data_IF_669714314177
#
_entry.id   IF_669714314177
#
_cell.length_a   1.000
_cell.length_b   1.000
_cell.length_c   1.000
_cell.angle_alpha   90.00
_cell.angle_beta   90.00
_cell.angle_gamma   90.00
#
_symmetry.space_group_name_H-M   'P 1'
#
loop_
_entity.id
_entity.type
_entity.pdbx_description
1 polymer ?
#
# COMPACT_ATOMS: atom_id res chain seq x y z
N UNK A 1 -40.31 -9.99 -1.54
CA UNK A 1 -39.07 -10.38 -0.90
C UNK A 1 -38.44 -10.04 -1.93
N UNK A 2 -37.79 -8.61 -1.93
CA UNK A 2 -37.48 -8.63 -3.57
C UNK A 2 -35.89 -7.15 -2.87
N UNK A 3 -36.10 -6.81 -2.04
CA UNK A 3 -34.95 -5.79 -1.50
C UNK A 3 -33.96 -5.98 -1.01
N UNK A 4 -33.19 -7.12 -0.73
CA UNK A 4 -31.76 -7.27 -0.27
C UNK A 4 -30.55 -7.83 -1.52
N UNK A 5 -31.35 -7.74 -2.69
CA UNK A 5 -30.49 -8.55 -3.39
C UNK A 5 -29.57 -7.23 -4.38
N UNK A 6 -30.51 -5.77 -4.47
CA UNK A 6 -30.00 -4.91 -5.42
C UNK A 6 -29.33 -3.87 -4.48
N UNK A 7 -29.22 -4.10 -3.34
CA UNK A 7 -28.18 -3.20 -2.33
C UNK A 7 -26.90 -3.30 -2.15
N UNK A 8 -26.29 -4.35 -2.35
CA UNK A 8 -25.01 -5.15 -2.20
C UNK A 8 -24.18 -4.87 -3.53
N UNK A 9 -25.21 -5.33 -5.01
CA UNK A 9 -25.22 -4.86 -6.04
C UNK A 9 -24.32 -3.30 -6.34
N UNK A 10 -25.20 -2.37 -5.59
CA UNK A 10 -25.17 -1.24 -6.02
C UNK A 10 -23.96 -1.00 -5.73
N UNK A 11 -23.77 -0.75 -4.37
CA UNK A 11 -22.51 -0.51 -3.50
C UNK A 11 -21.22 -0.60 -4.41
N UNK A 12 -20.81 -1.95 -4.34
CA UNK A 12 -19.83 -2.66 -5.20
C UNK A 12 -19.86 -1.84 -6.34
N UNK A 13 -20.87 -1.90 -7.21
CA UNK A 13 -20.64 -1.07 -8.22
C UNK A 13 -20.24 0.48 -8.27
N UNK A 14 -20.51 0.81 -7.30
CA UNK A 14 -20.25 2.12 -6.95
C UNK A 14 -18.54 2.69 -6.87
N UNK A 15 -18.50 1.50 -6.01
CA UNK A 15 -16.92 1.11 -6.00
C UNK A 15 -15.78 0.89 -6.59
N UNK A 16 -16.39 0.14 -7.78
CA UNK A 16 -16.02 -0.30 -9.13
C UNK A 16 -15.72 0.88 -9.33
N UNK A 17 -16.83 1.46 -10.15
CA UNK A 17 -16.84 2.97 -11.25
C UNK A 17 -15.94 3.99 -10.14
N UNK A 18 -15.80 3.63 -8.89
CA UNK A 18 -14.59 5.10 -8.29
C UNK A 18 -12.90 4.73 -8.55
N UNK A 19 -13.06 3.21 -8.60
CA UNK A 19 -11.53 2.82 -8.81
C UNK A 19 -11.47 2.97 -10.69
N UNK A 20 -12.19 2.86 -11.37
CA UNK A 20 -12.43 3.12 -13.08
C UNK A 20 -12.04 4.86 -13.26
N UNK A 21 -12.69 5.59 -12.43
CA UNK A 21 -12.53 7.01 -12.35
C UNK A 21 -11.27 7.21 -11.73
N UNK A 22 -10.81 6.49 -10.66
CA UNK A 22 -9.54 7.43 -10.01
C UNK A 22 -8.44 6.67 -10.81
N UNK A 23 -8.25 5.36 -11.59
CA UNK A 23 -8.10 5.45 -12.36
C UNK A 23 -7.44 5.79 -13.61
N UNK A 24 -8.41 6.67 -14.39
CA UNK A 24 -8.76 7.49 -15.55
C UNK A 24 -8.22 8.68 -15.70
N UNK A 25 -8.96 8.99 -14.36
CA UNK A 25 -9.17 10.95 -14.02
C UNK A 25 -8.46 11.08 -12.86
N UNK A 26 -8.14 10.48 -11.96
CA UNK A 26 -7.58 10.79 -10.61
C UNK A 26 -8.77 11.53 -9.33
N UNK A 27 -8.23 11.28 -8.30
CA UNK A 27 -9.23 11.22 -7.41
C UNK A 27 -10.02 12.47 -6.70
N UNK A 28 -9.30 13.50 -7.64
CA UNK A 28 -10.38 15.11 -7.58
C UNK A 28 -11.56 14.78 -8.20
N UNK A 29 -11.43 13.89 -9.02
CA UNK A 29 -12.61 13.47 -10.07
C UNK A 29 -13.81 12.60 -9.65
N UNK A 30 -13.99 12.44 -8.71
CA UNK A 30 -14.76 11.05 -8.20
C UNK A 30 -15.86 12.08 -7.48
N UNK A 31 -16.99 12.20 -8.34
CA UNK A 31 -18.38 12.92 -7.34
C UNK A 31 -19.33 11.73 -7.52
N UNK A 32 -20.51 11.97 -6.61
CA UNK A 32 -21.23 10.76 -6.14
C UNK A 32 -22.26 11.38 -7.45
N UNK A 33 -22.51 12.22 -7.60
CA UNK A 33 -23.39 12.61 -8.89
C UNK A 33 -23.04 12.08 -10.35
N UNK A 34 -21.51 12.16 -10.46
CA UNK A 34 -21.46 11.66 -11.89
C UNK A 34 -21.39 9.55 -11.86
N UNK A 35 -20.72 9.15 -10.60
CA UNK A 35 -21.32 7.83 -10.14
C UNK A 35 -22.50 7.34 -10.14
N UNK A 36 -23.51 8.26 -9.67
CA UNK A 36 -25.21 7.33 -9.92
C UNK A 36 -25.53 7.56 -11.00
N UNK A 37 -25.20 8.72 -11.90
CA UNK A 37 -25.45 8.54 -13.51
C UNK A 37 -24.86 7.17 -14.16
N UNK A 38 -23.72 6.94 -13.94
CA UNK A 38 -22.53 5.91 -14.44
C UNK A 38 -23.20 4.58 -14.11
N UNK A 39 -24.12 4.58 -12.92
CA UNK A 39 -24.84 3.16 -12.27
C UNK A 39 -26.09 3.09 -12.76
N UNK A 40 -26.63 3.96 -13.10
CA UNK A 40 -27.95 4.25 -14.18
C UNK A 40 -28.92 4.20 -13.04
N UNK A 41 -28.61 5.21 -11.53
CA UNK A 41 -29.73 5.01 -10.07
C UNK A 41 -29.96 6.90 -9.91
N UNK A 42 -30.86 6.45 -8.85
CA UNK A 42 -31.28 8.29 -8.71
C UNK A 42 -29.82 8.80 -7.92
N UNK A 43 -29.75 9.79 -7.91
CA UNK A 43 -28.92 11.25 -7.14
C UNK A 43 -29.05 10.89 -5.70
N UNK A 44 -29.51 10.68 -5.46
CA UNK A 44 -29.63 10.13 -3.94
C UNK A 44 -29.57 8.57 -3.31
N UNK A 45 -29.45 7.72 -4.17
CA UNK A 45 -28.70 6.49 -4.01
C UNK A 45 -27.35 6.43 -3.27
N UNK A 46 -26.30 6.87 -4.08
CA UNK A 46 -24.89 6.74 -3.21
C UNK A 46 -25.03 7.43 -2.39
N UNK A 47 -25.47 8.59 -1.64
CA UNK A 47 -26.12 9.53 -0.63
C UNK A 47 -26.41 8.85 0.34
N UNK A 48 -27.34 7.70 0.45
CA UNK A 48 -28.00 6.69 1.50
C UNK A 48 -26.54 5.81 1.60
N UNK A 49 -25.79 4.82 0.70
CA UNK A 49 -25.07 4.05 1.26
C UNK A 49 -23.70 4.78 1.64
N UNK A 50 -23.20 5.85 1.19
CA UNK A 50 -22.12 6.41 1.67
C UNK A 50 -21.98 7.90 3.01
N UNK A 51 -23.54 8.52 2.73
CA UNK A 51 -23.70 9.75 3.43
C UNK A 51 -22.46 10.94 2.45
N UNK A 52 -21.30 11.06 1.61
CA UNK A 52 -20.78 12.00 1.26
C UNK A 52 -19.52 11.22 0.04
N UNK A 53 -19.17 12.12 -0.06
CA UNK A 53 -17.82 11.55 -1.10
C UNK A 53 -16.39 11.63 -0.29
N UNK A 54 -16.50 11.94 0.82
CA UNK A 54 -15.64 11.35 1.60
C UNK A 54 -16.01 10.24 2.19
N UNK A 55 -17.52 9.83 2.34
CA UNK A 55 -17.71 8.14 3.42
C UNK A 55 -17.69 7.41 2.19
N UNK A 56 -17.39 7.74 0.60
CA UNK A 56 -17.35 6.84 -0.09
C UNK A 56 -15.54 6.62 -0.48
N UNK A 57 -15.04 7.42 -0.77
CA UNK A 57 -13.53 7.58 -0.67
C UNK A 57 -13.16 6.84 0.31
N UNK A 58 -13.36 6.80 2.28
CA UNK A 58 -13.34 6.11 2.92
C UNK A 58 -14.09 4.95 3.13
N UNK A 59 -15.15 4.45 2.85
CA UNK A 59 -14.82 2.88 2.36
C UNK A 59 -14.51 2.05 1.50
N UNK A 60 -13.68 2.87 0.53
CA UNK A 60 -12.56 2.37 -0.89
C UNK A 60 -11.19 2.09 -0.57
N UNK A 61 -11.07 3.39 0.18
CA UNK A 61 -9.76 3.10 1.23
C UNK A 61 -9.42 1.99 2.48
N UNK A 62 -10.96 1.84 2.95
CA UNK A 62 -11.20 0.52 3.73
C UNK A 62 -10.67 -0.63 2.94
N UNK A 63 -11.48 -1.19 2.07
CA UNK A 63 -11.11 -1.77 1.19
C UNK A 63 -9.67 -2.13 0.62
N UNK A 64 -9.11 -1.22 0.46
CA UNK A 64 -7.98 -1.24 0.09
C UNK A 64 -6.66 -1.91 0.96
N UNK A 65 -7.16 -1.35 2.51
CA UNK A 65 -6.55 -1.46 3.28
C UNK A 65 -6.37 -3.01 3.74
N UNK A 66 -7.82 -3.59 3.48
CA UNK A 66 -7.88 -5.21 4.02
C UNK A 66 -7.50 -5.84 2.62
N UNK A 67 -7.77 -5.60 1.36
CA UNK A 67 -6.61 -6.26 0.54
C UNK A 67 -5.30 -6.09 1.01
N UNK A 68 -4.87 -4.73 1.16
CA UNK A 68 -3.23 -5.20 1.20
C UNK A 68 -2.63 -6.08 2.13
N UNK A 69 -3.47 -6.22 3.88
CA UNK A 69 -3.13 -6.22 4.98
C UNK A 69 -3.42 -8.33 4.74
N UNK A 70 -4.09 -8.73 3.88
CA UNK A 70 -4.23 -9.59 2.95
C UNK A 70 -2.98 -10.05 2.69
N UNK A 71 -2.41 -9.22 1.73
CA UNK A 71 -1.19 -9.39 1.16
C UNK A 71 0.25 -9.54 1.97
N UNK A 72 0.11 -8.90 2.33
CA UNK A 72 1.32 -8.21 3.59
C UNK A 72 1.19 -9.29 4.20
N UNK A 73 -0.03 -10.15 5.20
CA UNK A 73 0.24 -11.78 5.87
C UNK A 73 0.86 -12.35 5.30
N UNK A 74 0.09 -13.01 3.74
CA UNK A 74 0.53 -13.74 2.80
C UNK A 74 2.44 -13.43 2.72
N UNK A 75 3.18 -12.61 2.62
CA UNK A 75 4.42 -12.00 1.97
C UNK A 75 5.17 -12.46 3.81
N UNK A 76 4.38 -12.02 4.87
CA UNK A 76 5.15 -12.41 5.97
C UNK A 76 4.84 -13.49 6.34
N UNK A 77 4.28 -14.62 5.91
CA UNK A 77 4.38 -16.24 6.27
C UNK A 77 6.08 -16.67 5.17
N UNK A 78 6.29 -15.97 4.61
CA UNK A 78 7.41 -15.89 3.94
C UNK A 78 8.50 -15.78 4.47
N UNK A 79 8.66 -13.93 4.76
CA UNK A 79 9.70 -13.25 5.53
C UNK A 79 9.34 -12.27 5.30
N UNK A 80 9.97 -11.30 6.67
CA UNK A 80 9.17 -9.47 6.52
C UNK A 80 10.30 -8.91 5.03
N UNK A 81 10.92 -9.02 3.99
CA UNK A 81 11.19 -8.52 3.15
C UNK A 81 10.12 -9.01 2.11
N UNK A 82 9.30 -10.36 2.26
CA UNK A 82 8.51 -10.43 1.19
C UNK A 82 7.11 -9.47 1.60
N UNK A 83 7.02 -9.15 2.74
CA UNK A 83 6.22 -8.27 2.93
C UNK A 83 6.20 -7.07 2.57
N UNK A 84 7.65 -6.66 2.36
CA UNK A 84 7.99 -4.91 1.59
C UNK A 84 7.20 -5.17 -0.08
N UNK A 85 8.04 -6.92 -0.70
CA UNK A 85 7.43 -6.99 -1.65
C UNK A 85 6.06 -7.20 -2.26
N UNK A 86 5.07 -7.48 -1.25
CA UNK A 86 3.88 -7.45 -1.43
C UNK A 86 3.20 -6.21 -1.28
N UNK A 87 3.88 -5.20 -0.63
CA UNK A 87 3.18 -3.86 -0.26
C UNK A 87 3.29 -3.40 -1.75
N UNK A 88 4.69 -3.37 -2.67
CA UNK A 88 4.85 -2.53 -4.13
C UNK A 88 3.98 -3.11 -5.13
N UNK A 89 3.78 -4.28 -5.07
CA UNK A 89 2.85 -5.48 -5.89
C UNK A 89 1.33 -4.81 -5.72
N UNK A 90 1.06 -4.43 -4.37
CA UNK A 90 -0.24 -4.13 -4.30
C UNK A 90 -0.56 -3.01 -4.31
N UNK A 91 0.46 -2.16 -4.60
CA UNK A 91 0.29 -0.64 -5.41
C UNK A 91 0.16 -0.80 -6.59
N UNK A 92 0.83 -1.50 -7.35
CA UNK A 92 1.00 -1.92 -9.08
C UNK A 92 0.23 -2.82 -9.39
N UNK A 93 -0.91 -3.50 -8.53
CA UNK A 93 -1.73 -3.98 -9.14
C UNK A 93 -3.43 -3.37 -8.61
N UNK A 94 -3.28 -2.78 -7.67
CA UNK A 94 -4.44 -1.50 -7.14
C UNK A 94 -4.29 -0.46 -7.07
N UNK A 95 -3.78 0.63 -8.19
CA UNK A 95 -3.26 1.77 -8.34
C UNK A 95 -4.18 3.01 -7.79
N UNK A 96 -5.72 2.58 -8.08
CA UNK A 96 -6.73 3.16 -7.59
C UNK A 96 -7.09 3.58 -6.38
N UNK A 97 -6.86 2.23 -5.83
CA UNK A 97 -6.73 2.21 -4.06
C UNK A 97 -5.90 3.02 -3.27
N UNK A 98 -4.43 2.68 -3.94
CA UNK A 98 -3.09 3.41 -3.04
C UNK A 98 -3.43 4.73 -3.03
N UNK A 99 -3.73 4.89 -4.09
CA UNK A 99 -4.00 6.76 -4.29
C UNK A 99 -4.62 7.01 -3.61
N UNK A 100 -6.14 6.70 -3.47
CA UNK A 100 -7.01 7.22 -2.55
C UNK A 100 -6.60 6.79 -1.02
N UNK A 101 -6.24 5.21 -0.26
CA UNK A 101 -5.38 5.24 1.04
C UNK A 101 -4.28 6.63 0.98
N UNK A 102 -3.76 7.45 0.46
CA UNK A 102 -2.96 7.89 0.90
C UNK A 102 -3.27 9.43 0.96
N UNK A 103 -4.40 9.60 0.47
CA UNK A 103 -4.77 10.66 -0.12
C UNK A 103 -5.80 11.35 2.01
N UNK A 104 -5.50 11.77 2.81
CA UNK A 104 -5.96 11.85 4.06
C UNK A 104 -6.77 13.23 3.96
N UNK A 105 -6.65 14.16 3.37
CA UNK A 105 -7.77 15.01 3.40
C UNK A 105 -8.97 14.98 2.85
N UNK A 106 -8.88 13.59 2.11
CA UNK A 106 -10.11 13.65 1.33
C UNK A 106 -11.06 12.07 2.00
N UNK A 107 -10.43 11.63 3.74
CA UNK A 107 -10.82 10.71 4.32
C UNK A 107 -11.98 10.97 5.03
N UNK A 108 -13.00 10.45 5.95
CA UNK A 108 -13.37 10.62 7.08
C UNK A 108 -12.19 9.28 8.25
N UNK A 109 -10.99 10.18 8.81
CA UNK A 109 -10.02 9.40 9.35
C UNK A 109 -10.35 8.95 10.63
N UNK A 110 -11.53 9.26 11.01
CA UNK A 110 -11.83 9.02 12.07
C UNK A 110 -13.19 7.36 12.18
N UNK A 111 -13.46 6.99 11.01
CA UNK A 111 -14.48 6.10 10.50
C UNK A 111 -13.70 4.82 11.19
N UNK A 112 -14.84 4.24 12.38
CA UNK A 112 -14.15 3.03 13.23
C UNK A 112 -13.82 1.68 11.84
N UNK A 113 -14.13 1.74 10.90
CA UNK A 113 -13.93 0.59 9.76
C UNK A 113 -12.83 0.85 9.33
N UNK A 114 -12.47 2.17 8.31
CA UNK A 114 -11.08 2.78 8.19
C UNK A 114 -9.53 2.70 8.94
N UNK A 115 -10.12 2.83 10.27
CA UNK A 115 -9.17 2.83 11.56
C UNK A 115 -9.22 1.24 11.90
N UNK A 116 -10.00 0.37 11.92
CA UNK A 116 -9.40 -0.99 11.96
C UNK A 116 -9.35 -1.85 10.84
N UNK A 117 -9.10 -1.51 9.72
CA UNK A 117 -8.52 -2.02 8.61
C UNK A 117 -7.45 -1.12 8.31
N UNK A 118 -6.86 0.23 8.77
CA UNK A 118 -5.61 0.74 8.68
C UNK A 118 -4.54 -0.16 9.68
N UNK A 119 -5.31 -0.23 10.91
CA UNK A 119 -4.64 -1.10 12.12
C UNK A 119 -3.94 -2.55 11.54
N UNK A 120 -4.83 -2.93 11.11
CA UNK A 120 -4.72 -4.66 10.51
C UNK A 120 -3.64 -4.45 9.67
N UNK A 121 -3.52 -3.32 8.70
CA UNK A 121 -2.23 -3.36 7.64
C UNK A 121 -1.35 -3.20 8.38
N UNK A 122 -0.92 -1.79 9.24
CA UNK A 122 -0.43 -1.43 10.48
C UNK A 122 0.42 -2.32 11.18
N UNK A 123 -0.23 -3.32 11.85
CA UNK A 123 -0.18 -4.26 12.46
C UNK A 123 1.04 -5.06 12.31
N UNK A 124 0.86 -5.85 10.86
CA UNK A 124 1.60 -6.71 10.25
C UNK A 124 2.85 -6.07 9.95
N UNK A 125 3.08 -4.88 9.40
CA UNK A 125 4.38 -4.07 9.50
C UNK A 125 5.18 -4.37 10.92
N UNK A 126 4.77 -3.84 11.63
CA UNK A 126 5.00 -3.54 13.53
C UNK A 126 5.47 -5.24 13.66
N UNK A 127 4.51 -5.73 13.97
CA UNK A 127 5.15 -7.27 13.92
C UNK A 127 6.53 -7.91 13.33
N UNK A 128 6.34 -7.48 11.94
CA UNK A 128 7.47 -8.23 11.16
C UNK A 128 9.21 -7.74 11.71
N UNK A 129 8.87 -5.86 12.02
CA UNK A 129 9.84 -5.41 12.63
C UNK A 129 10.45 -5.81 14.19
N UNK A 130 9.71 -6.25 14.77
CA UNK A 130 9.37 -6.61 16.57
C UNK A 130 9.82 -7.86 16.21
N UNK A 131 9.38 -8.83 15.35
CA UNK A 131 10.41 -10.11 15.20
C UNK A 131 12.11 -9.92 14.87
N UNK A 132 12.56 -8.86 13.80
CA UNK A 132 13.07 -8.86 13.73
C UNK A 132 14.15 -7.78 15.23
N UNK A 133 13.89 -7.37 15.64
CA UNK A 133 14.77 -7.05 16.97
C UNK A 133 14.35 -7.87 18.29
N UNK A 134 13.87 -8.53 18.17
CA UNK A 134 13.51 -10.33 19.07
C UNK A 134 14.42 -10.85 18.46
N UNK A 135 14.94 -10.75 17.25
CA UNK A 135 16.22 -11.85 16.75
C UNK A 135 17.72 -11.15 16.64
N UNK A 136 17.41 -9.78 16.83
CA UNK A 136 18.75 -9.29 17.33
C UNK A 136 19.54 -8.55 15.98
N UNK A 137 18.47 -8.60 14.67
CA UNK A 137 18.87 -8.21 13.60
C UNK A 137 18.70 -6.44 13.25
N UNK A 138 17.67 -6.39 14.26
CA UNK A 138 17.47 -4.53 14.30
C UNK A 138 17.47 -4.48 15.67
N UNK A 139 18.05 -2.72 16.00
CA UNK A 139 18.25 -2.40 17.89
C UNK A 139 16.97 -1.50 17.62
N UNK A 140 16.41 -1.16 17.08
CA UNK A 140 14.64 -0.29 17.00
C UNK A 140 14.25 -0.27 15.93
N UNK A 141 12.89 -1.00 16.37
CA UNK A 141 12.04 -1.78 15.70
C UNK A 141 10.88 -0.43 15.25
N UNK A 142 10.84 0.91 15.82
CA UNK A 142 9.80 1.67 15.43
C UNK A 142 10.73 2.42 14.32
N UNK A 143 11.74 2.95 14.58
CA UNK A 143 12.96 3.14 13.19
C UNK A 143 12.82 2.25 12.02
N UNK A 144 12.87 0.84 12.18
CA UNK A 144 12.90 -0.14 11.13
C UNK A 144 12.14 0.17 10.67
N UNK A 145 10.26 0.19 11.24
CA UNK A 145 9.13 0.06 10.87
C UNK A 145 8.87 1.46 9.64
N UNK A 146 9.37 2.60 10.23
CA UNK A 146 9.71 3.73 9.40
C UNK A 146 10.41 3.95 7.93
N UNK A 147 11.51 3.15 8.28
CA UNK A 147 12.39 3.49 7.01
C UNK A 147 12.01 2.08 6.04
N UNK A 148 11.57 1.22 6.40
CA UNK A 148 11.32 -0.12 5.82
C UNK A 148 9.71 0.73 4.68
N UNK A 149 8.60 1.00 5.64
CA UNK A 149 7.46 1.18 5.00
C UNK A 149 7.79 2.75 4.08
N UNK A 150 8.82 3.74 4.59
CA UNK A 150 9.51 4.89 3.30
C UNK A 150 9.82 4.44 2.65
N UNK A 151 10.48 3.09 2.18
CA UNK A 151 11.45 2.81 0.92
C UNK A 151 10.52 2.26 0.14
N UNK A 152 9.52 1.60 0.44
CA UNK A 152 8.53 0.56 0.02
C UNK A 152 7.41 1.47 -0.55
N UNK A 153 6.81 2.24 0.45
CA UNK A 153 6.32 3.86 -0.16
C UNK A 153 6.45 4.26 -1.06
N UNK A 154 7.99 4.81 -0.83
CA UNK A 154 8.85 6.48 -2.23
C UNK A 154 8.68 5.25 -3.31
N UNK A 155 9.48 3.66 -3.15
CA UNK A 155 9.14 3.23 -4.49
C UNK A 155 8.13 2.99 -5.02
N UNK A 156 7.28 2.76 -4.60
CA UNK A 156 5.54 2.37 -5.10
C UNK A 156 5.07 3.56 -5.55
N UNK A 157 5.39 5.45 -5.23
CA UNK A 157 4.51 6.42 -5.53
C UNK A 157 5.74 6.68 -6.21
N UNK A 158 7.08 6.27 -6.48
CA UNK A 158 8.14 7.01 -7.51
C UNK A 158 7.55 5.86 -9.06
N UNK A 159 7.28 4.96 -8.83
CA UNK A 159 6.55 4.24 -10.00
C UNK A 159 5.09 4.50 -10.30
N UNK A 160 3.84 4.86 -9.43
CA UNK A 160 2.81 5.08 -10.02
C UNK A 160 2.83 6.40 -10.60
N UNK A 161 3.50 7.17 -10.32
CA UNK A 161 3.70 8.47 -10.54
C UNK A 161 4.55 8.62 -11.60
N UNK A 162 5.18 7.77 -12.57
CA UNK A 162 6.15 8.16 -13.97
C UNK A 162 7.48 8.56 -13.26
N UNK A 163 7.41 8.66 -12.00
CA UNK A 163 8.80 9.32 -11.69
C UNK A 163 10.34 8.73 -12.19
N UNK A 164 9.88 7.27 -11.65
CA UNK A 164 11.38 6.22 -12.35
C UNK A 164 11.12 6.28 -13.50
N UNK A 165 10.46 6.70 -14.50
CA UNK A 165 10.52 6.91 -15.93
C UNK A 165 10.92 7.84 -16.25
N UNK A 166 10.99 9.22 -15.83
CA UNK A 166 11.17 10.49 -15.94
C UNK A 166 12.58 10.78 -15.62
N UNK A 167 13.11 10.33 -14.42
CA UNK A 167 14.36 10.19 -14.12
C UNK A 167 15.04 9.00 -14.74
N UNK A 168 16.19 9.36 -15.26
CA UNK A 168 16.91 8.30 -15.87
C UNK A 168 17.44 7.26 -15.29
N UNK A 169 17.49 6.86 -13.61
CA UNK A 169 17.43 6.24 -12.52
C UNK A 169 16.77 5.03 -13.05
N UNK A 170 15.87 4.57 -14.26
CA UNK A 170 15.47 3.59 -14.71
C UNK A 170 16.26 3.11 -15.58
N UNK A 171 16.84 3.79 -16.44
CA UNK A 171 18.21 3.63 -17.36
C UNK A 171 19.08 2.96 -16.51
N UNK A 172 18.94 3.57 -15.44
CA UNK A 172 20.52 3.37 -14.28
C UNK A 172 20.33 1.77 -13.39
N UNK A 173 19.18 1.43 -13.15
CA UNK A 173 18.91 0.68 -12.61
C UNK A 173 18.68 -1.21 -13.23
N UNK A 174 19.24 -1.08 -14.77
CA UNK A 174 18.80 -2.32 -15.79
C UNK A 174 17.85 -3.23 -14.68
N UNK A 175 16.94 -2.85 -14.24
CA UNK A 175 15.83 -3.74 -13.78
C UNK A 175 14.79 -3.33 -13.70
N UNK A 176 13.81 -4.21 -14.81
CA UNK A 176 12.50 -3.49 -15.37
C UNK A 176 11.84 -4.29 -14.34
N UNK A 177 11.87 -4.83 -13.74
CA UNK A 177 11.07 -5.68 -12.33
C UNK A 177 10.29 -4.84 -10.77
N UNK A 178 9.84 -4.17 -10.91
CA UNK A 178 9.66 -2.98 -9.53
C UNK A 178 9.63 -4.33 -8.02
N UNK A 179 9.21 -5.81 -8.14
CA UNK A 179 9.31 -6.46 -7.42
C UNK A 179 11.06 -6.53 -6.82
N UNK A 180 11.54 -7.19 -8.04
CA UNK A 180 12.97 -7.13 -7.74
C UNK A 180 13.35 -6.37 -7.37
N UNK A 181 13.33 -4.97 -7.53
CA UNK A 181 13.76 -3.54 -7.17
C UNK A 181 13.13 -3.38 -5.84
N UNK A 182 11.98 -3.91 -5.22
CA UNK A 182 11.78 -3.45 -3.89
C UNK A 182 12.14 -4.88 -3.17
N UNK A 183 12.56 -5.81 -3.65
CA UNK A 183 13.52 -6.99 -2.76
C UNK A 183 14.85 -6.70 -2.47
N UNK A 184 15.85 -6.22 -3.50
CA UNK A 184 17.17 -5.17 -3.32
C UNK A 184 17.18 -4.24 -2.34
N UNK A 185 16.09 -3.83 -2.49
CA UNK A 185 16.41 -2.28 -1.59
C UNK A 185 15.89 -2.84 -0.19
N UNK A 186 14.86 -3.78 -0.26
CA UNK A 186 14.37 -3.85 1.20
C UNK A 186 15.90 -5.06 1.97
N UNK A 187 16.58 -6.09 1.28
CA UNK A 187 17.63 -6.82 1.44
C UNK A 187 18.76 -5.61 2.56
N UNK A 188 18.91 -3.92 1.51
CA UNK A 188 20.10 -3.88 2.36
C UNK A 188 19.79 -3.20 3.49
N UNK A 189 18.28 -3.18 3.58
CA UNK A 189 17.52 -2.63 5.02
C UNK A 189 17.63 -3.69 6.22
N UNK A 190 17.34 -4.76 5.63
CA UNK A 190 17.22 -5.93 6.59
C UNK A 190 17.91 -7.62 6.55
N UNK A 191 18.36 -7.38 4.98
CA UNK A 191 19.34 -8.63 4.56
C UNK A 191 20.49 -8.30 5.74
N UNK A 192 20.60 -9.83 5.80
CA UNK A 192 21.46 -9.74 6.76
C UNK A 192 22.93 -9.45 6.65
N UNK A 193 23.65 -8.27 7.27
CA UNK A 193 24.85 -7.95 7.37
C UNK A 193 26.39 -8.85 8.06
N UNK A 194 26.44 -9.96 7.14
CA UNK A 194 27.86 -10.26 7.18
C UNK A 194 28.69 -9.83 5.85
N UNK A 195 29.37 -8.77 6.84
CA UNK A 195 30.39 -8.44 6.15
C UNK A 195 31.32 -8.47 8.31
N UNK A 196 31.68 -9.81 8.11
CA UNK A 196 33.27 -9.88 9.00
C UNK A 196 34.29 -8.91 7.81
N UNK A 197 34.21 -8.13 9.27
CA UNK A 197 35.86 -7.14 8.82
C UNK A 197 36.82 -8.19 8.28
N UNK A 198 37.96 -8.27 7.13
CA UNK A 198 38.78 -8.91 6.90
C UNK A 198 39.86 -8.52 8.00
N UNK A 199 40.39 -9.68 8.34
CA UNK A 199 40.90 -9.67 10.11
C UNK A 199 42.68 -8.98 9.20
N UNK A 200 43.12 -8.31 10.19
CA UNK A 200 44.16 -7.18 9.51
C UNK A 200 45.36 -8.60 9.69
N UNK A 201 46.19 -8.80 8.80
CA UNK A 201 47.30 -9.29 8.85
C UNK A 201 47.95 -8.79 9.62
N UNK A 202 48.77 -9.57 10.44
CA UNK A 202 49.70 -9.32 11.19
C UNK A 202 50.87 -9.54 10.38
N UNK A 203 51.29 -7.87 9.86
CA UNK A 203 53.55 -7.69 9.66
C UNK A 203 53.98 -8.12 10.35
N UNK A 204 54.20 -9.93 10.46
CA UNK A 204 55.73 -10.04 11.45
C UNK A 204 56.79 -9.06 9.71
N UNK A 205 57.38 -8.54 10.97
CA UNK A 205 58.48 -7.39 10.50
C UNK A 205 59.72 -8.37 10.93
N UNK A 206 60.95 -8.97 9.92
CA UNK A 206 61.92 -9.29 10.29
C UNK A 206 63.16 -7.96 10.57
#
# INVERSE_FOLDING_TARGET
MRETYHHGDLRRRLLDLTAETVAGRGVSEVSLRSLARAAGVSHTAPRNHFGSRAGLLTAFATEGHLILAERLREGAATSFLETGVAYVEFASAHPAHFAVMFSQEDLVVDDPAFVAARQQTFGVLCAGVEGLQDAGKVSDAAAAAIAGWSLVHGLATLALTGNLDASSVRAYVAEPDLSALARRAASMLYGSGTTAAPAAAERKEV
#
